data_IF_501562867584
#
_entry.id   IF_501562867584
#
_cell.length_a   1.000
_cell.length_b   1.000
_cell.length_c   1.000
_cell.angle_alpha   90.00
_cell.angle_beta   90.00
_cell.angle_gamma   90.00
#
_symmetry.space_group_name_H-M   'P 1'
#
loop_
_entity.id
_entity.type
_entity.pdbx_description
1 polymer ?
#
# COMPACT_ATOMS: atom_id res chain seq x y z
N UNK A 1 5.00 1.09 -16.06
CA UNK A 1 6.37 0.57 -15.74
C UNK A 1 6.64 -0.26 -14.97
N UNK A 2 7.48 -2.10 -15.39
CA UNK A 2 7.45 -2.99 -14.57
C UNK A 2 8.18 -3.08 -13.51
N UNK A 3 8.30 -3.83 -12.33
CA UNK A 3 9.34 -3.47 -10.97
C UNK A 3 10.28 -4.27 -11.77
N UNK A 4 11.33 -3.32 -11.80
CA UNK A 4 12.85 -4.25 -11.46
C UNK A 4 13.12 -4.43 -9.90
N UNK A 5 14.32 -5.87 -10.09
CA UNK A 5 14.77 -6.21 -9.05
C UNK A 5 15.38 -4.78 -8.35
N UNK A 6 15.34 -5.03 -7.04
CA UNK A 6 16.29 -4.14 -6.50
C UNK A 6 15.72 -3.07 -5.86
N UNK A 7 15.23 -2.04 -7.24
CA UNK A 7 14.96 -0.69 -6.22
C UNK A 7 13.83 -0.48 -5.97
N UNK A 8 14.18 0.23 -4.79
CA UNK A 8 13.15 0.23 -3.42
C UNK A 8 12.31 1.34 -3.70
N UNK A 9 10.54 0.97 -3.86
CA UNK A 9 9.34 1.76 -4.38
C UNK A 9 8.91 1.89 -3.22
N UNK A 10 8.07 3.33 -3.06
CA UNK A 10 7.35 3.90 -3.00
C UNK A 10 5.82 3.85 -3.33
N UNK A 11 5.28 2.88 -1.85
CA UNK A 11 3.84 2.80 -2.19
C UNK A 11 3.01 4.11 -0.95
N UNK A 12 1.81 4.56 -2.13
CA UNK A 12 1.06 5.50 -1.08
C UNK A 12 -0.56 5.15 -1.18
N UNK A 13 -0.95 4.76 -0.15
CA UNK A 13 -2.75 4.70 0.07
C UNK A 13 -3.56 5.23 0.17
N UNK A 14 -3.96 6.46 -0.61
CA UNK A 14 -4.87 7.06 -0.09
C UNK A 14 -6.50 6.08 0.71
N UNK A 15 -6.75 6.31 1.61
CA UNK A 15 -7.65 5.34 2.59
C UNK A 15 -8.70 6.99 3.45
N UNK A 16 -9.94 6.07 3.15
CA UNK A 16 -11.39 6.73 3.30
C UNK A 16 -11.69 5.99 4.88
N UNK A 17 -12.02 6.41 5.95
CA UNK A 17 -13.15 6.12 6.54
C UNK A 17 -14.34 5.35 6.56
N UNK A 18 -15.12 5.05 7.04
CA UNK A 18 -16.24 4.34 6.86
C UNK A 18 -17.43 5.55 6.54
N UNK A 19 -17.10 6.90 7.28
CA UNK A 19 -18.39 8.28 6.95
C UNK A 19 -17.84 8.43 5.84
N UNK A 20 -16.99 8.33 5.37
CA UNK A 20 -15.71 9.49 3.91
C UNK A 20 -15.35 10.72 4.08
N UNK A 21 -14.65 10.43 5.56
CA UNK A 21 -13.93 11.31 5.98
C UNK A 21 -12.89 10.52 5.33
N UNK A 22 -11.42 11.47 5.34
CA UNK A 22 -10.21 10.89 5.30
C UNK A 22 -9.75 10.20 6.37
N UNK A 23 -9.36 8.88 6.45
CA UNK A 23 -8.83 8.28 7.82
C UNK A 23 -7.41 8.81 8.17
N UNK A 24 -7.64 8.98 9.79
CA UNK A 24 -6.70 9.61 10.29
C UNK A 24 -5.61 8.41 11.29
N UNK A 25 -6.01 7.67 11.42
CA UNK A 25 -5.15 6.16 11.80
C UNK A 25 -5.75 5.23 11.73
N UNK A 26 -5.38 4.15 11.73
CA UNK A 26 -5.36 2.89 11.56
C UNK A 26 -4.32 2.36 10.74
N UNK A 27 -4.78 0.54 10.49
CA UNK A 27 -3.69 -0.50 9.99
C UNK A 27 -4.00 -0.77 8.81
N UNK A 28 -3.14 -0.13 7.68
CA UNK A 28 -2.96 -0.58 6.54
C UNK A 28 -2.27 -1.21 6.42
N UNK A 29 -2.39 -2.89 5.40
CA UNK A 29 -1.74 -3.73 5.16
C UNK A 29 -1.78 -3.45 3.40
N UNK A 30 -0.20 -3.74 3.23
CA UNK A 30 -0.86 -4.23 1.51
C UNK A 30 -0.21 -5.97 1.58
N UNK A 31 -0.99 -6.98 1.10
CA UNK A 31 -0.69 -8.25 0.50
C UNK A 31 -0.39 -7.82 -0.77
N UNK A 32 1.25 -8.53 -1.09
CA UNK A 32 2.11 -8.55 -2.31
C UNK A 32 2.21 -9.52 -3.16
N UNK A 33 1.88 -10.40 -3.77
CA UNK A 33 2.13 -11.69 -4.49
C UNK A 33 3.02 -11.53 -5.88
N UNK A 34 4.35 -11.90 -5.65
CA UNK A 34 5.06 -11.96 -6.43
C UNK A 34 4.63 -12.75 -7.74
N UNK A 35 5.32 -12.97 -8.77
CA UNK A 35 5.20 -13.65 -10.33
C UNK A 35 5.31 -14.95 -10.07
N UNK A 36 6.58 -15.26 -9.27
CA UNK A 36 6.59 -16.66 -8.71
C UNK A 36 5.14 -17.54 -7.57
N UNK A 37 4.24 -16.35 -7.44
CA UNK A 37 3.46 -16.81 -5.84
C UNK A 37 4.11 -16.31 -4.64
N UNK A 38 5.25 -16.21 -4.44
CA UNK A 38 5.65 -16.19 -3.01
C UNK A 38 5.13 -14.27 -2.47
N UNK A 39 4.66 -14.96 -1.36
CA UNK A 39 3.75 -13.46 -0.64
C UNK A 39 4.38 -12.46 0.21
N UNK A 40 4.32 -11.69 0.06
CA UNK A 40 5.16 -10.66 1.24
C UNK A 40 3.93 -9.62 1.60
N UNK A 41 4.28 -9.02 2.73
CA UNK A 41 3.48 -8.06 3.47
C UNK A 41 3.80 -6.70 3.81
N UNK A 42 3.45 -5.65 3.60
CA UNK A 42 3.65 -4.45 4.37
C UNK A 42 3.03 -3.57 5.31
N UNK A 43 3.17 -3.16 5.98
CA UNK A 43 2.31 -2.16 6.72
C UNK A 43 2.54 -0.57 6.29
N UNK A 44 1.87 0.07 5.87
CA UNK A 44 1.80 1.32 5.69
C UNK A 44 2.00 2.48 7.23
N UNK A 45 2.55 3.43 7.31
CA UNK A 45 1.92 4.54 8.05
C UNK A 45 1.64 5.29 7.42
N UNK A 46 0.69 6.04 8.37
CA UNK A 46 0.52 7.78 8.10
C UNK A 46 1.75 8.39 7.50
N UNK A 47 1.32 9.39 6.64
CA UNK A 47 2.17 9.79 5.99
C UNK A 47 3.40 11.08 6.60
N UNK A 48 2.27 11.46 7.52
CA UNK A 48 2.90 12.65 8.30
C UNK A 48 1.95 13.53 8.87
N UNK A 49 2.05 14.73 9.61
CA UNK A 49 1.37 15.25 10.42
C UNK A 49 0.59 16.40 9.16
N UNK A 50 -0.64 16.12 9.29
CA UNK A 50 -1.71 17.29 8.09
C UNK A 50 -2.02 16.16 6.91
N UNK A 51 -1.14 15.03 6.38
CA UNK A 51 -1.39 14.15 5.16
C UNK A 51 -2.74 13.13 5.70
N UNK A 52 -3.84 13.50 6.48
CA UNK A 52 -4.38 12.39 6.59
C UNK A 52 -5.47 12.07 5.30
N UNK A 53 -5.47 10.69 5.55
CA UNK A 53 -6.04 9.82 4.74
C UNK A 53 -4.47 9.12 3.63
N UNK A 54 -3.41 9.86 3.64
CA UNK A 54 -2.49 9.01 3.20
C UNK A 54 -1.80 8.34 3.97
N UNK A 55 -1.23 7.25 3.49
CA UNK A 55 -0.48 6.14 3.94
C UNK A 55 0.81 5.72 3.23
N UNK A 56 1.72 5.88 3.92
CA UNK A 56 3.40 5.38 2.60
C UNK A 56 3.93 4.47 3.50
N UNK A 57 4.48 3.66 2.68
CA UNK A 57 5.17 2.18 3.53
C UNK A 57 6.41 2.34 2.01
N UNK A 58 7.17 1.73 2.23
CA UNK A 58 8.48 1.32 1.26
C UNK A 58 8.13 -0.39 0.86
N UNK A 59 8.60 -0.89 -0.04
CA UNK A 59 8.21 -2.13 -0.80
C UNK A 59 10.02 -2.41 -2.00
N UNK A 60 10.63 -3.39 -1.85
CA UNK A 60 11.53 -3.74 -3.03
C UNK A 60 11.59 -4.88 -3.31
N UNK A 61 11.09 -5.04 -4.55
CA UNK A 61 11.01 -6.26 -4.91
C UNK A 61 12.31 -7.02 -5.05
N UNK A 62 11.79 -8.55 -4.72
CA UNK A 62 12.94 -9.56 -4.78
C UNK A 62 13.00 -10.12 -6.25
N UNK A 63 11.66 -10.30 -6.91
CA UNK A 63 11.63 -10.96 -8.40
C UNK A 63 10.99 -9.92 -9.41
N UNK A 64 11.81 -10.13 -10.92
CA UNK A 64 11.05 -9.15 -11.93
C UNK A 64 9.84 -9.61 -12.63
N UNK A 65 9.02 -8.63 -13.06
CA UNK A 65 8.05 -8.82 -13.46
C UNK A 65 6.41 -8.47 -12.80
N UNK A 66 5.00 -8.79 -13.06
CA UNK A 66 3.89 -8.63 -12.40
C UNK A 66 3.80 -9.28 -11.15
N UNK A 67 3.65 -7.98 -10.17
CA UNK A 67 3.51 -7.95 -8.74
C UNK A 67 2.02 -7.83 -8.18
N UNK A 68 0.78 -8.44 -7.90
CA UNK A 68 0.25 -8.44 -7.45
C UNK A 68 -0.60 -7.79 -5.68
N UNK A 69 -0.71 -7.14 -6.00
CA UNK A 69 -0.85 -5.61 -4.46
C UNK A 69 -2.25 -5.70 -4.57
N UNK A 70 -2.87 -6.43 -2.94
CA UNK A 70 -3.89 -6.43 -2.46
C UNK A 70 -4.16 -5.21 -0.91
N UNK A 71 -4.61 -3.96 -1.17
CA UNK A 71 -4.50 -3.06 -0.14
C UNK A 71 -6.07 -3.94 1.11
N UNK A 72 -5.50 -4.00 2.86
CA UNK A 72 -6.82 -3.80 3.56
C UNK A 72 -6.21 -3.19 4.25
N UNK A 73 -7.92 -2.65 5.25
CA UNK A 73 -7.41 -2.02 6.61
C UNK A 73 -9.03 -1.79 6.97
N UNK A 74 -9.32 -2.27 8.39
CA UNK A 74 -10.43 -2.48 8.87
C UNK A 74 -11.20 -1.53 9.33
N UNK A 75 -10.48 -0.41 9.00
CA UNK A 75 -11.12 1.14 9.29
C UNK A 75 -11.91 1.56 7.95
N UNK A 76 -11.83 0.99 6.54
CA UNK A 76 -11.87 1.64 5.46
C UNK A 76 -13.64 1.55 4.83
N UNK A 77 -13.99 2.42 4.41
CA UNK A 77 -15.27 2.35 3.95
C UNK A 77 -16.02 1.60 2.48
N UNK A 78 -14.75 2.47 1.64
CA UNK A 78 -14.82 1.72 0.23
C UNK A 78 -13.50 2.10 -0.65
N UNK A 79 -13.11 1.35 -1.07
CA UNK A 79 -12.11 1.53 -2.06
C UNK A 79 -10.68 1.60 -1.63
N UNK A 80 -9.51 0.88 -1.42
CA UNK A 80 -8.17 1.70 -0.79
C UNK A 80 -7.33 1.16 -2.56
N UNK A 81 -6.86 2.60 -2.51
CA UNK A 81 -5.97 3.17 -4.12
C UNK A 81 -4.30 3.05 -4.08
N UNK A 82 -3.88 2.15 -4.15
CA UNK A 82 -2.25 2.26 -4.03
C UNK A 82 -1.31 2.37 -5.30
N UNK A 83 -0.62 3.62 -5.33
CA UNK A 83 0.14 3.66 -6.59
C UNK A 83 1.37 3.71 -6.24
N UNK A 84 2.01 3.09 -7.14
CA UNK A 84 3.29 2.78 -6.98
C UNK A 84 4.06 3.78 -7.82
N UNK A 85 5.29 4.52 -7.30
CA UNK A 85 6.11 5.36 -7.84
C UNK A 85 7.78 5.52 -7.58
#
# INVERSE_FOLDING_TARGET
>A
DRPRTGRTLTLNANVMGLTGEPLRDGTVVAEILAPSGQPSTVRFLPAGEGAWGLFTSTFTPEEPGDHRVRLSCADAGAAMEATIT
#
